data_IF_748060412797
#
_entry.id   IF_748060412797
#
_cell.length_a   1.000
_cell.length_b   1.000
_cell.length_c   1.000
_cell.angle_alpha   90.00
_cell.angle_beta   90.00
_cell.angle_gamma   90.00
#
_symmetry.space_group_name_H-M   'P 1'
#
loop_
_entity.id
_entity.type
_entity.pdbx_description
1 polymer ?
#
# COMPACT_ATOMS: atom_id res chain seq x y z
N UNK A 1 -5.28 11.32 -7.78
CA UNK A 1 -5.42 10.66 -6.09
C UNK A 1 -5.49 9.18 -5.71
N UNK A 2 -3.96 9.17 -4.58
CA UNK A 2 -3.36 7.63 -4.28
C UNK A 2 -4.08 7.39 -3.32
N UNK A 3 -4.11 5.83 -3.02
CA UNK A 3 -4.47 5.46 -1.85
C UNK A 3 -3.76 4.28 -1.44
N UNK A 4 -3.49 4.49 -0.59
CA UNK A 4 -2.06 3.88 0.63
C UNK A 4 -2.13 4.17 2.14
N UNK A 5 -0.73 3.83 2.68
CA UNK A 5 -0.69 3.49 4.23
C UNK A 5 0.69 4.42 4.22
N UNK A 6 0.33 5.47 5.38
CA UNK A 6 1.75 5.77 5.76
C UNK A 6 2.20 5.12 7.02
N UNK A 7 3.70 4.92 7.12
CA UNK A 7 3.98 3.89 8.34
C UNK A 7 5.47 4.13 8.18
N UNK A 8 5.89 4.57 9.90
CA UNK A 8 6.95 5.26 9.93
C UNK A 8 8.16 3.74 9.89
N UNK A 9 9.52 3.93 9.48
CA UNK A 9 10.34 3.32 9.24
C UNK A 9 11.65 3.86 9.93
N UNK A 10 11.84 2.82 10.18
CA UNK A 10 13.78 3.65 10.62
C UNK A 10 14.92 3.35 9.67
N UNK A 11 16.24 3.79 9.50
CA UNK A 11 17.39 3.71 8.63
C UNK A 11 17.60 2.10 7.51
N UNK A 12 17.09 0.82 8.67
CA UNK A 12 17.46 -0.37 8.11
C UNK A 12 16.24 -0.59 7.57
N UNK A 13 15.24 0.43 7.71
CA UNK A 13 13.37 -0.54 7.32
C UNK A 13 12.81 -1.27 7.72
N UNK A 14 13.13 -1.30 9.19
CA UNK A 14 12.02 -1.82 9.99
C UNK A 14 10.57 -0.96 9.94
N UNK A 15 9.93 -1.19 10.66
CA UNK A 15 8.56 -0.37 10.70
C UNK A 15 7.96 -0.36 11.74
N UNK A 16 7.66 0.68 12.10
CA UNK A 16 6.65 0.73 13.50
C UNK A 16 5.63 1.64 13.48
N UNK A 17 4.95 0.86 13.26
CA UNK A 17 3.08 1.50 13.22
C UNK A 17 2.49 1.74 14.35
N UNK A 18 3.43 1.45 15.45
CA UNK A 18 2.49 1.54 17.11
C UNK A 18 2.63 2.94 17.44
N UNK A 19 3.74 3.46 16.98
CA UNK A 19 4.25 5.07 17.12
C UNK A 19 3.54 5.99 16.71
N UNK A 20 2.82 6.08 14.79
CA UNK A 20 2.20 6.74 14.65
C UNK A 20 0.66 6.72 15.44
N UNK A 21 0.43 5.31 15.60
CA UNK A 21 -1.13 5.38 15.91
C UNK A 21 -1.50 5.81 17.67
N UNK A 22 -0.31 6.29 18.06
CA UNK A 22 0.32 6.49 19.36
C UNK A 22 0.18 8.28 19.54
N UNK A 23 0.17 8.83 18.19
CA UNK A 23 0.43 10.48 18.19
C UNK A 23 2.09 10.85 18.76
N UNK A 24 3.11 9.95 18.77
CA UNK A 24 4.09 10.44 19.99
C UNK A 24 4.96 11.44 18.87
N UNK A 25 6.09 12.13 19.16
CA UNK A 25 6.97 12.83 18.65
C UNK A 25 7.61 11.65 17.15
N UNK A 26 7.52 12.43 16.35
CA UNK A 26 8.89 11.34 14.96
C UNK A 26 9.93 11.48 15.27
N UNK A 27 10.83 10.44 15.99
CA UNK A 27 12.28 10.39 16.23
C UNK A 27 12.98 10.74 14.98
N UNK A 28 13.99 11.04 15.29
CA UNK A 28 14.87 12.05 14.15
C UNK A 28 15.43 10.86 13.00
N UNK A 29 15.58 9.68 13.72
CA UNK A 29 15.74 8.40 12.96
C UNK A 29 14.94 7.73 12.02
N UNK A 30 13.47 8.69 12.03
CA UNK A 30 12.42 7.54 11.35
C UNK A 30 12.07 8.74 10.30
N UNK A 31 11.98 7.69 9.31
CA UNK A 31 11.33 8.45 8.25
C UNK A 31 9.95 8.16 7.95
N UNK A 32 9.38 8.74 7.11
CA UNK A 32 7.82 8.36 7.14
C UNK A 32 8.02 8.13 5.34
N UNK A 33 7.30 6.39 5.48
CA UNK A 33 7.60 5.94 4.01
C UNK A 33 5.98 5.79 3.47
N UNK A 34 5.33 6.17 2.64
CA UNK A 34 4.42 5.89 1.72
C UNK A 34 3.85 4.69 0.95
N UNK A 35 3.54 3.81 1.47
CA UNK A 35 2.29 2.25 0.63
C UNK A 35 1.88 2.44 0.25
N UNK A 36 1.96 2.81 -1.15
CA UNK A 36 0.22 2.86 -2.09
C UNK A 36 -0.22 1.21 -2.70
N UNK A 37 -1.70 1.02 -2.45
CA UNK A 37 -2.00 -0.12 -2.84
C UNK A 37 -3.04 0.16 -4.11
N UNK A 38 -3.42 1.56 -4.23
CA UNK A 38 -4.68 1.51 -5.42
C UNK A 38 -4.40 3.45 -6.01
N UNK A 39 -5.33 3.54 -7.02
CA UNK A 39 -5.07 4.52 -7.39
C UNK A 39 -7.12 5.10 -7.63
N UNK A 40 -7.25 5.84 -7.28
CA UNK A 40 -8.66 6.32 -7.40
C UNK A 40 -8.75 7.47 -8.49
N UNK A 41 -8.00 8.46 -8.78
CA UNK A 41 -8.28 9.42 -9.95
C UNK A 41 -6.72 9.49 -10.67
N UNK A 42 -6.31 9.89 -11.79
CA UNK A 42 -5.87 10.38 -12.97
C UNK A 42 -5.88 11.23 -13.55
N UNK A 43 -5.02 12.13 -13.95
CA UNK A 43 -5.14 13.78 -14.50
C UNK A 43 -6.35 14.14 -14.70
N UNK A 44 -7.38 14.03 -13.58
CA UNK A 44 -9.11 14.33 -13.47
C UNK A 44 -9.73 13.65 -13.41
N UNK A 45 -9.21 12.27 -13.79
CA UNK A 45 -10.12 10.94 -14.55
C UNK A 45 -10.70 10.08 -13.37
N UNK A 46 -12.30 10.08 -13.20
CA UNK A 46 -12.48 9.20 -11.94
C UNK A 46 -12.07 7.68 -12.21
N UNK A 47 -11.16 7.31 -11.50
CA UNK A 47 -10.91 5.45 -11.44
C UNK A 47 -11.77 5.04 -10.97
N UNK A 48 -12.49 5.22 -9.97
CA UNK A 48 -13.20 4.54 -9.03
C UNK A 48 -14.39 3.49 -9.53
N UNK A 49 -14.74 3.49 -10.75
CA UNK A 49 -16.05 2.92 -11.55
C UNK A 49 -14.77 1.44 -11.94
N UNK A 50 -13.58 1.55 -12.30
CA UNK A 50 -12.92 0.79 -12.70
C UNK A 50 -12.77 -0.50 -11.92
N UNK A 51 -12.35 -1.96 -12.66
CA UNK A 51 -11.85 -2.71 -11.76
C UNK A 51 -10.29 -2.47 -10.95
N UNK A 52 -10.75 -3.53 -10.11
CA UNK A 52 -9.43 -3.23 -8.93
C UNK A 52 -8.00 -3.54 -10.08
N UNK A 53 -7.65 -4.58 -10.50
CA UNK A 53 -7.16 -5.08 -11.92
C UNK A 53 -6.78 -3.54 -12.43
N UNK A 54 -7.79 -2.98 -13.12
CA UNK A 54 -7.15 -1.88 -14.21
C UNK A 54 -6.74 -0.77 -13.31
N UNK A 55 -7.34 -0.36 -12.43
CA UNK A 55 -6.44 0.76 -10.96
C UNK A 55 -5.15 0.11 -10.84
N UNK A 56 -4.89 -0.82 -10.86
CA UNK A 56 -3.74 -1.55 -10.17
C UNK A 56 -2.49 -1.67 -11.44
N UNK A 57 -2.76 -1.83 -12.80
CA UNK A 57 -2.46 -1.58 -13.99
C UNK A 57 -1.71 -0.21 -14.16
N UNK A 58 -3.02 0.92 -14.11
CA UNK A 58 -2.41 1.86 -14.11
C UNK A 58 -1.74 2.46 -12.96
N UNK A 59 -1.79 2.48 -12.07
CA UNK A 59 -0.84 2.46 -10.76
C UNK A 59 0.44 2.35 -11.04
N UNK A 60 1.03 1.00 -11.59
CA UNK A 60 1.95 0.35 -11.89
C UNK A 60 2.75 1.10 -13.07
N UNK A 61 2.20 1.24 -13.95
CA UNK A 61 2.35 2.36 -15.10
C UNK A 61 2.92 3.71 -14.45
N UNK A 62 2.12 4.27 -13.84
CA UNK A 62 2.37 5.80 -13.58
C UNK A 62 3.80 5.41 -12.54
N UNK A 63 4.17 4.92 -11.28
CA UNK A 63 5.14 4.69 -10.53
C UNK A 63 6.33 4.24 -11.09
N UNK A 64 6.38 3.50 -12.27
CA UNK A 64 7.57 3.26 -13.44
C UNK A 64 8.46 4.23 -13.73
N UNK A 65 7.18 5.54 -14.30
CA UNK A 65 7.84 6.57 -14.41
C UNK A 65 8.31 7.75 -13.45
N UNK A 66 7.98 7.19 -12.12
CA UNK A 66 8.21 8.05 -10.90
C UNK A 66 9.11 7.14 -9.85
N UNK A 67 10.27 8.03 -10.18
CA UNK A 67 11.27 7.47 -8.83
C UNK A 67 11.07 8.26 -7.59
N UNK A 68 10.14 8.12 -6.79
CA UNK A 68 10.55 8.47 -5.90
C UNK A 68 10.63 8.03 -4.52
N UNK A 69 11.49 8.48 -3.57
CA UNK A 69 12.55 7.91 -2.63
C UNK A 69 11.59 7.40 -1.34
N UNK A 70 10.40 7.85 -1.12
CA UNK A 70 9.65 7.53 0.07
C UNK A 70 8.11 7.05 -0.30
N UNK A 71 8.29 6.50 -1.18
CA UNK A 71 6.78 5.51 -2.17
C UNK A 71 7.30 4.73 -2.48
N UNK A 72 6.60 3.73 -2.02
CA UNK A 72 6.64 2.11 -2.38
C UNK A 72 5.24 1.99 -2.71
N UNK A 73 5.20 0.78 -3.90
CA UNK A 73 4.12 0.08 -4.60
C UNK A 73 4.14 -1.71 -3.87
N UNK A 74 3.16 -1.52 -3.30
CA UNK A 74 2.89 -2.65 -2.64
C UNK A 74 2.29 -3.85 -3.56
N UNK A 75 3.26 -5.08 -3.85
CA UNK A 75 2.95 -6.01 -4.96
C UNK A 75 1.53 -6.69 -4.20
N UNK A 76 0.84 -7.51 -5.27
CA UNK A 76 0.14 -8.70 -4.55
C UNK A 76 0.99 -9.69 -3.82
N UNK A 77 0.15 -9.99 -2.99
CA UNK A 77 0.87 -11.67 -2.46
C UNK A 77 0.96 -12.39 -3.30
N UNK A 78 2.01 -13.50 -3.46
CA UNK A 78 1.80 -14.89 -4.33
C UNK A 78 1.79 -15.75 -2.98
N UNK A 79 0.44 -16.34 -3.45
CA UNK A 79 -0.01 -17.65 -2.88
C UNK A 79 0.29 -19.27 -3.31
N UNK A 80 0.98 -19.16 -4.20
CA UNK A 80 1.68 -20.80 -5.02
C UNK A 80 2.21 -21.72 -3.82
N UNK A 81 2.99 -20.73 -2.74
CA UNK A 81 4.27 -21.56 -1.80
C UNK A 81 3.15 -21.96 -0.59
N UNK A 82 1.79 -21.60 -0.29
CA UNK A 82 1.44 -21.69 0.93
C UNK A 82 0.38 -20.63 0.83
N UNK A 83 -0.97 -20.23 1.98
CA UNK A 83 -1.69 -19.21 2.09
C UNK A 83 -1.23 -18.12 2.45
N UNK A 84 -1.96 -17.04 2.19
CA UNK A 84 -1.68 -15.77 2.62
C UNK A 84 -1.03 -15.38 3.96
N UNK A 85 -1.68 -16.08 4.69
CA UNK A 85 -1.37 -16.23 6.71
C UNK A 85 -0.10 -16.41 6.64
N UNK A 86 0.49 -17.44 6.30
CA UNK A 86 1.58 -18.37 6.35
C UNK A 86 2.94 -17.17 5.71
N UNK A 87 2.63 -16.29 4.53
CA UNK A 87 2.95 -15.38 4.33
C UNK A 87 3.61 -14.21 4.85
N UNK A 88 2.33 -13.66 5.68
CA UNK A 88 1.96 -12.76 7.00
C UNK A 88 3.17 -13.03 7.86
N UNK A 89 2.95 -14.38 8.63
CA UNK A 89 3.47 -14.43 9.62
C UNK A 89 4.57 -14.77 9.33
N UNK A 90 5.58 -15.30 8.26
CA UNK A 90 7.09 -14.93 7.37
C UNK A 90 7.71 -13.46 7.66
N UNK A 91 6.68 -12.90 7.21
CA UNK A 91 7.35 -11.62 6.97
C UNK A 91 7.48 -10.26 8.72
N UNK A 92 6.48 -11.39 9.02
CA UNK A 92 6.14 -10.16 10.60
C UNK A 92 4.87 -9.28 10.39
N UNK A 93 4.08 -9.47 9.36
CA UNK A 93 2.89 -8.43 9.10
C UNK A 93 1.71 -8.68 9.95
N UNK A 94 1.41 -8.14 10.09
CA UNK A 94 -0.06 -7.56 10.77
C UNK A 94 -1.20 -8.91 10.55
N UNK A 95 -1.19 -8.52 9.07
CA UNK A 95 -2.29 -9.77 8.16
C UNK A 95 -2.33 -9.62 7.16
N UNK A 96 -3.18 -9.73 6.71
CA UNK A 96 -3.41 -9.53 4.51
C UNK A 96 -4.62 -8.95 4.14
N UNK A 97 -4.60 -8.10 3.48
CA UNK A 97 -6.19 -7.66 2.84
C UNK A 97 -6.76 -8.56 1.63
N UNK A 98 -7.45 -9.08 1.58
CA UNK A 98 -8.32 -9.74 0.56
C UNK A 98 -8.94 -8.86 -0.36
N UNK A 99 -8.57 -8.61 -1.82
CA UNK A 99 -9.64 -7.63 -2.24
C UNK A 99 -10.25 -8.34 -3.37
N UNK A 100 -11.30 -8.38 -4.04
CA UNK A 100 -12.16 -8.98 -5.32
C UNK A 100 -11.48 -8.09 -6.56
N UNK A 101 -10.68 -8.98 -7.37
CA UNK A 101 -9.97 -8.30 -8.36
C UNK A 101 -11.03 -7.37 -9.45
N UNK A 102 -11.91 -7.57 -9.95
CA UNK A 102 -13.17 -7.52 -10.38
C UNK A 102 -13.78 -6.07 -9.69
N UNK A 103 -13.61 -6.00 -8.64
CA UNK A 103 -14.11 -4.82 -8.12
C UNK A 103 -13.43 -3.54 -7.99
N UNK A 104 -15.02 -2.90 -8.37
CA UNK A 104 -15.05 -1.76 -8.28
C UNK A 104 -14.67 -0.55 -6.60
N UNK A 105 -14.13 0.90 -6.71
CA UNK A 105 -14.26 0.65 -5.33
C UNK A 105 -15.12 1.87 -4.85
N UNK A 106 -15.89 1.39 -3.43
CA UNK A 106 -17.25 1.73 -3.16
C UNK A 106 -16.82 2.25 -1.35
N UNK A 107 -17.22 3.20 -1.43
CA UNK A 107 -17.58 4.22 0.05
C UNK A 107 -18.85 3.43 0.59
N UNK A 108 -18.91 2.52 1.50
CA UNK A 108 -20.42 2.33 1.82
C UNK A 108 -19.59 3.09 3.70
N UNK A 109 -20.36 4.20 3.09
CA UNK A 109 -20.91 5.37 4.64
C UNK A 109 -21.70 4.38 5.73
#
# INVERSE_FOLDING_TARGET
MLDGEIVLADQHGKEHFQGLQAGEPIAKALQLRYYIFDILELDEINLRTYTLIERKELLELLLRRAKLKHIFHVKPVDLTNGGGIEEAAAHQWEGIIAKRADSQWSCYL
#
